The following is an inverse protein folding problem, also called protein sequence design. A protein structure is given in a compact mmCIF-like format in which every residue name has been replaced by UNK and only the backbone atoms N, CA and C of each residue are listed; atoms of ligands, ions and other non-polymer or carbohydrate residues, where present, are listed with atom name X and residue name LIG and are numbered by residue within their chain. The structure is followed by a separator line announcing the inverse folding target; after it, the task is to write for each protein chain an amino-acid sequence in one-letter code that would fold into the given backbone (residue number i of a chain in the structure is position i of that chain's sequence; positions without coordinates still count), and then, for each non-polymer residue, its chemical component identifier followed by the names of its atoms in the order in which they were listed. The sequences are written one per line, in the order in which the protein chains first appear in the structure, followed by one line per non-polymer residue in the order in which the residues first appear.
data_IF_129088095704
#
_entry.id   IF_129088095704
#
_cell.length_a   1.000
_cell.length_b   1.000
_cell.length_c   1.000
_cell.angle_alpha   90.00
_cell.angle_beta   90.00
_cell.angle_gamma   90.00
#
_symmetry.space_group_name_H-M   'P 1'
#
loop_
_entity.id
_entity.type
_entity.pdbx_description
1 polymer ?
#
# COMPACT_ATOMS: atom_id res chain seq x y z
N UNK A 1 -6.60 10.54 -6.00
CA UNK A 1 -7.37 9.50 -6.64
C UNK A 1 -8.12 8.19 -5.99
N UNK A 2 -9.13 7.58 -6.01
CA UNK A 2 -9.79 6.72 -5.80
C UNK A 2 -8.75 5.38 -6.30
N UNK A 3 -8.36 5.31 -7.57
CA UNK A 3 -7.18 4.66 -8.32
C UNK A 3 -6.03 4.67 -7.35
N UNK A 4 -5.50 5.38 -6.86
CA UNK A 4 -4.10 5.39 -6.20
C UNK A 4 -4.72 4.87 -4.69
N UNK A 5 -5.69 5.84 -3.97
CA UNK A 5 -5.83 4.93 -2.76
C UNK A 5 -5.93 3.14 -2.65
N UNK A 6 -6.57 2.69 -3.38
CA UNK A 6 -6.95 1.46 -3.56
C UNK A 6 -5.45 0.47 -3.78
N UNK A 7 -4.48 1.26 -5.07
CA UNK A 7 -3.08 0.48 -4.55
C UNK A 7 -2.79 0.55 -3.56
N UNK A 8 -2.53 1.77 -2.91
CA UNK A 8 -2.29 1.96 -1.36
C UNK A 8 -2.49 1.12 -0.29
N UNK A 9 -4.11 1.21 -0.44
CA UNK A 9 -4.61 -0.25 0.65
C UNK A 9 -4.29 -1.33 0.72
N UNK A 10 -3.86 -1.98 -0.51
CA UNK A 10 -3.46 -3.30 -0.82
C UNK A 10 -1.48 -3.60 -0.41
N UNK A 11 -0.84 -2.32 -1.02
CA UNK A 11 0.27 -2.48 -0.33
C UNK A 11 0.87 -2.50 1.15
N UNK A 12 -0.16 -1.71 1.41
CA UNK A 12 0.20 -1.60 2.64
C UNK A 12 -0.53 -3.17 3.32
N UNK A 13 -1.69 -3.22 3.52
CA UNK A 13 -2.69 -4.92 3.66
C UNK A 13 -1.36 -5.77 3.95
N UNK A 14 -0.77 -6.48 2.82
CA UNK A 14 0.12 -7.46 2.00
C UNK A 14 1.42 -6.62 3.23
N UNK A 15 1.85 -6.09 3.25
CA UNK A 15 2.85 -5.51 4.82
C UNK A 15 2.58 -5.83 5.62
N UNK A 16 0.94 -5.29 6.16
CA UNK A 16 0.93 -5.94 7.50
C UNK A 16 1.08 -7.63 8.16
N UNK A 17 0.31 -8.47 7.14
CA UNK A 17 0.13 -9.08 7.15
C UNK A 17 1.49 -10.64 6.48
N UNK A 18 2.76 -9.48 6.82
CA UNK A 18 3.90 -9.98 6.28
C UNK A 18 3.92 -10.69 4.66
N UNK A 19 3.08 -10.26 4.53
CA UNK A 19 3.17 -11.03 2.95
C UNK A 19 4.05 -10.04 2.05
N UNK A 20 4.51 -10.79 0.77
CA UNK A 20 4.80 -10.21 -0.29
C UNK A 20 3.88 -9.94 -1.44
N UNK A 21 3.84 -9.10 -2.13
CA UNK A 21 3.09 -8.09 -3.59
C UNK A 21 3.59 -7.69 -4.21
N UNK A 22 3.43 -7.67 -5.50
CA UNK A 22 3.60 -7.44 -6.84
C UNK A 22 2.75 -6.93 -7.51
N UNK A 23 2.98 -5.65 -8.86
CA UNK A 23 2.73 -5.16 -9.86
C UNK A 23 1.29 -6.29 -10.27
N UNK A 24 1.74 -7.52 -10.44
CA UNK A 24 0.93 -8.55 -11.36
C UNK A 24 -0.56 -8.79 -10.10
N UNK A 25 0.07 -9.04 -9.01
CA UNK A 25 -1.13 -9.52 -7.69
C UNK A 25 -1.93 -8.28 -7.75
N UNK A 26 -1.09 -7.09 -7.48
CA UNK A 26 -2.08 -6.00 -7.16
C UNK A 26 -3.27 -5.51 -8.79
N UNK A 27 -2.47 -6.06 -9.82
CA UNK A 27 -3.45 -5.93 -11.17
C UNK A 27 -4.45 -6.68 -10.97
N UNK A 28 -4.21 -8.06 -10.45
CA UNK A 28 -5.18 -8.78 -10.48
C UNK A 28 -6.06 -8.57 -9.67
N UNK A 29 -6.11 -7.94 -8.30
CA UNK A 29 -7.01 -7.83 -7.47
C UNK A 29 -7.89 -6.13 -7.55
N UNK A 30 -7.86 -5.96 -8.85
CA UNK A 30 -7.98 -4.57 -9.65
C UNK A 30 -8.63 -4.85 -10.49
N UNK A 31 -9.12 -5.49 -11.18
CA UNK A 31 -9.24 -5.68 -12.54
C UNK A 31 -10.10 -5.11 -13.52
N UNK A 32 -10.83 -3.40 -12.89
CA UNK A 32 -10.86 -3.00 -13.08
C UNK A 32 -10.30 -1.48 -14.05
N UNK A 33 -9.21 -2.12 -13.34
CA UNK A 33 -8.10 -0.86 -13.91
C UNK A 33 -6.86 -2.06 -14.57
N UNK A 34 -6.14 -1.16 -15.66
CA UNK A 34 -5.53 -2.13 -16.64
C UNK A 34 -4.03 -1.95 -15.86
N UNK A 35 -3.10 -3.48 -16.30
CA UNK A 35 -2.21 -3.33 -15.71
C UNK A 35 -0.72 -2.38 -15.50
N UNK A 36 -1.27 -1.68 -17.01
CA UNK A 36 -0.32 -0.16 -17.19
C UNK A 36 -0.59 0.73 -16.37
N UNK A 37 -2.31 0.68 -15.64
CA UNK A 37 -2.43 2.06 -14.87
C UNK A 37 -1.64 1.29 -13.72
N UNK A 38 -2.20 0.43 -13.05
CA UNK A 38 -1.35 0.19 -11.70
C UNK A 38 0.01 -0.02 -11.88
N UNK A 39 0.69 -0.48 -12.62
CA UNK A 39 2.36 -0.44 -12.69
C UNK A 39 2.49 1.38 -12.64
N UNK A 40 1.75 2.52 -13.42
CA UNK A 40 2.65 3.58 -13.27
C UNK A 40 1.92 3.91 -12.15
N UNK A 41 1.24 3.76 -11.41
CA UNK A 41 0.96 4.12 -9.77
C UNK A 41 1.73 3.56 -9.19
N UNK A 42 2.52 2.08 -9.04
CA UNK A 42 3.32 1.85 -7.95
C UNK A 42 4.86 2.44 -8.21
N UNK A 43 4.84 2.92 -9.77
CA UNK A 43 6.13 3.40 -10.21
C UNK A 43 6.49 4.89 -9.46
N UNK A 44 5.36 5.58 -9.44
CA UNK A 44 5.17 7.18 -8.75
C UNK A 44 5.33 6.96 -8.13
N UNK A 45 4.09 5.35 -6.75
CA UNK A 45 4.87 5.65 -5.59
C UNK A 45 6.38 5.40 -5.40
N UNK A 46 6.69 4.60 -5.89
CA UNK A 46 8.56 4.69 -5.55
C UNK A 46 9.63 6.11 -5.57
N UNK A 47 9.00 6.60 -6.74
CA UNK A 47 9.86 7.90 -7.36
C UNK A 47 9.40 8.85 -6.33
N UNK A 48 8.14 8.95 -5.78
CA UNK A 48 7.73 9.96 -4.79
C UNK A 48 8.40 9.50 -3.27
N UNK A 49 8.81 8.53 -3.10
CA UNK A 49 9.14 8.25 -1.89
C UNK A 49 8.01 6.97 -0.72
N UNK A 50 6.99 7.35 -1.62
CA UNK A 50 5.90 6.10 -0.61
C UNK A 50 5.90 5.10 -0.37
N UNK A 51 6.96 4.14 -1.80
CA UNK A 51 6.88 2.74 -1.78
C UNK A 51 8.57 2.87 -2.01
N UNK A 52 8.84 0.97 -1.80
CA UNK A 52 10.55 0.48 -1.92
C UNK A 52 10.10 -0.81 -2.32
N UNK A 53 10.92 -0.85 -3.35
CA UNK A 53 11.16 -2.29 -4.20
C UNK A 53 11.75 -3.31 -3.86
N UNK A 54 11.90 -4.40 -3.37
CA UNK A 54 12.43 -5.10 -2.15
C UNK A 54 13.07 -5.98 -3.15
N UNK A 55 13.74 -6.58 -2.99
CA UNK A 55 14.71 -7.83 -3.83
C UNK A 55 13.85 -9.14 -3.67
N UNK A 56 13.72 -10.14 -4.48
CA UNK A 56 12.97 -11.55 -4.13
C UNK A 56 13.41 -12.14 -2.91
N UNK A 57 12.99 -12.22 -2.43
CA UNK A 57 13.76 -13.77 -1.00
C UNK A 57 14.11 -14.83 -1.35
N UNK A 58 13.65 -15.27 -2.84
CA UNK A 58 13.96 -16.12 -3.10
C UNK A 58 15.14 -15.98 -4.32
N UNK A 59 16.00 -15.87 -4.77
CA UNK A 59 16.86 -15.29 -5.55
C UNK A 59 16.79 -16.40 -6.97
N UNK A 60 15.72 -17.21 -6.69
CA UNK A 60 15.93 -18.18 -8.22
C UNK A 60 15.32 -17.74 -9.55
N UNK A 61 14.93 -16.10 -9.26
CA UNK A 61 14.23 -15.75 -10.53
C UNK A 61 14.91 -14.76 -11.08
N UNK A 62 15.51 -15.04 -12.21
CA UNK A 62 16.36 -14.06 -12.99
C UNK A 62 16.08 -12.57 -13.19
N UNK A 63 14.28 -12.57 -13.01
CA UNK A 63 13.24 -11.56 -13.88
C UNK A 63 13.33 -10.30 -12.48
N UNK A 64 14.01 -9.25 -13.15
CA UNK A 64 14.19 -8.33 -11.96
C UNK A 64 12.77 -7.61 -12.26
N UNK A 65 11.56 -7.89 -12.94
CA UNK A 65 10.38 -7.44 -12.88
C UNK A 65 9.64 -7.36 -11.71
N UNK A 66 9.67 -8.79 -10.96
CA UNK A 66 9.32 -9.34 -9.17
C UNK A 66 9.90 -8.96 -8.62
N UNK A 67 10.15 -8.10 -8.28
CA UNK A 67 9.95 -7.23 -6.91
C UNK A 67 8.98 -7.04 -5.78
N UNK A 68 8.89 -7.40 -4.39
CA UNK A 68 7.98 -7.37 -3.62
C UNK A 68 8.06 -5.59 -3.43
N UNK A 69 7.18 -5.02 -3.49
CA UNK A 69 6.68 -3.37 -2.96
C UNK A 69 6.15 -3.64 -1.77
N UNK A 70 6.75 -2.67 -0.70
CA UNK A 70 6.16 -2.21 0.38
C UNK A 70 6.03 -1.05 0.45
N UNK A 71 5.24 -0.68 2.05
CA UNK A 71 5.33 1.28 1.97
C UNK A 71 6.55 1.23 2.59
N UNK A 72 7.34 2.63 2.27
CA UNK A 72 8.28 3.09 2.93
C UNK A 72 8.43 3.34 4.41
N UNK A 73 9.40 3.70 5.18
CA UNK A 73 9.10 3.77 7.14
C UNK A 73 7.88 5.11 6.87
N UNK A 74 8.71 6.17 6.38
CA UNK A 74 7.75 7.38 6.20
C UNK A 74 6.50 7.63 6.25
N UNK A 75 6.47 6.60 4.73
CA UNK A 75 4.76 6.88 5.10
C UNK A 75 3.80 6.04 5.60
N UNK A 76 4.70 4.54 6.19
CA UNK A 76 3.57 4.13 7.36
C UNK A 76 3.97 4.33 8.52
N UNK A 77 4.65 5.58 9.24
CA UNK A 77 4.37 6.57 10.06
C UNK A 77 3.38 7.27 10.05
N UNK A 78 3.38 8.15 8.54
CA UNK A 78 1.97 8.92 8.45
C UNK A 78 0.93 8.38 8.54
N UNK A 79 1.21 6.99 7.55
CA UNK A 79 -0.41 6.18 7.98
C UNK A 79 -0.78 5.78 9.61
N UNK A 80 0.34 5.59 10.05
CA UNK A 80 -0.11 4.66 11.74
C UNK A 80 -0.80 6.03 12.28
N UNK A 81 -0.01 6.99 12.10
CA UNK A 81 -0.67 8.83 12.55
C UNK A 81 -1.87 9.23 12.25
N UNK A 82 -2.65 9.02 10.95
CA UNK A 82 -3.63 9.36 10.64
C UNK A 82 -4.34 8.42 11.01
N UNK A 83 -4.35 7.00 11.09
CA UNK A 83 -5.47 6.48 11.85
C UNK A 83 -5.14 6.31 13.31
N UNK A 84 -4.34 6.51 14.14
CA UNK A 84 -4.66 7.44 15.16
C UNK A 84 -5.55 8.53 15.55
N UNK A 85 -5.44 9.24 14.82
CA UNK A 85 -6.26 10.48 14.44
C UNK A 85 -7.30 10.60 14.15
N UNK A 86 -8.08 9.50 13.60
CA UNK A 86 -9.25 8.69 13.04
C UNK A 86 -10.04 8.32 14.25
N UNK A 87 -9.25 7.56 14.60
CA UNK A 87 -9.67 6.60 16.07
C UNK A 87 -10.14 7.64 16.93
N UNK A 88 -9.35 8.88 17.58
CA UNK A 88 -9.43 9.68 18.51
C UNK A 88 -10.73 9.77 18.15
N UNK A 89 -10.70 10.93 16.84
CA UNK A 89 -11.74 11.43 16.48
C UNK A 89 -13.28 10.60 16.75
N UNK A 90 -13.20 9.37 16.27
CA UNK A 90 -14.05 8.67 16.51
C UNK A 90 -14.80 8.12 17.95
N UNK A 91 -13.65 8.16 18.60
CA UNK A 91 -14.07 7.74 20.10
C UNK A 91 -14.64 9.33 20.51
N UNK A 92 -14.46 10.54 20.26
CA UNK A 92 -14.77 11.76 20.60
C UNK A 92 -15.89 12.19 20.33
N UNK A 93 -16.43 11.34 19.58
CA UNK A 93 -17.96 11.59 18.53
C UNK A 93 -18.73 10.71 19.36
N UNK A 94 -18.33 9.14 19.44
CA UNK A 94 -18.95 8.56 20.44
C UNK A 94 -19.27 8.75 21.96
N UNK A 95 -18.36 9.37 22.64
CA UNK A 95 -18.59 10.21 23.93
C UNK A 95 -19.94 11.39 23.42
N UNK A 96 -19.82 11.77 22.25
CA UNK A 96 -21.06 12.68 22.47
C UNK A 96 -22.24 12.06 22.33
N UNK A 97 -22.12 11.16 21.49
CA UNK A 97 -23.62 10.36 21.22
C UNK A 97 -23.82 10.11 22.86
N UNK A 98 -23.25 9.67 23.53
CA UNK A 98 -24.11 8.81 24.84
C UNK A 98 -24.39 9.69 26.10
N UNK A 99 -24.04 10.92 25.51
CA UNK A 99 -24.47 11.91 26.64
C UNK A 99 -26.03 12.35 26.16
#
# INVERSE_FOLDING_TARGET
TIKKFKVFLLIFESNEHGTEIYKENISNKLPEYSYKTVAQIVDEGVLNGYFVKMEPRIKKSKDLKIRNIRPSEEITAEFINWNIDIIAAISKFSKKIKN
#
